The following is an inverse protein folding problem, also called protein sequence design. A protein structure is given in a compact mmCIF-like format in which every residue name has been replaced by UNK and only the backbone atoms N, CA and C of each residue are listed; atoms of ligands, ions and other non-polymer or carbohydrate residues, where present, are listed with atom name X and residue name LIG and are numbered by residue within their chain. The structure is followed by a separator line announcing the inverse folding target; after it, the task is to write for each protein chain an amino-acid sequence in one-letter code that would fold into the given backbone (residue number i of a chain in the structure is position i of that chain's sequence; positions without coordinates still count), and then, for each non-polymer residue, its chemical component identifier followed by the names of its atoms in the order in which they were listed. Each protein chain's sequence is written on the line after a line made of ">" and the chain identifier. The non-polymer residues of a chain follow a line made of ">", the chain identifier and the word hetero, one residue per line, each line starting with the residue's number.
data_IF_171317042115
#
_entry.id   IF_171317042115
#
_cell.length_a   1.000
_cell.length_b   1.000
_cell.length_c   1.000
_cell.angle_alpha   90.00
_cell.angle_beta   90.00
_cell.angle_gamma   90.00
#
_symmetry.space_group_name_H-M   'P 1'
#
loop_
_entity.id
_entity.type
_entity.pdbx_description
1 polymer ?
#
# COMPACT_ATOMS: atom_id res chain seq x y z
N UNK A 1 -11.05 -10.79 -6.39
CA UNK A 1 -10.23 -10.44 -7.48
C UNK A 1 -9.04 -10.81 -8.21
N UNK A 2 -8.75 -11.82 -8.78
CA UNK A 2 -7.96 -12.28 -9.22
C UNK A 2 -7.65 -11.62 -10.50
N UNK A 3 -7.78 -10.75 -10.84
CA UNK A 3 -6.94 -9.32 -11.80
C UNK A 3 -5.84 -8.20 -11.49
N UNK A 4 -5.56 -8.48 -10.13
CA UNK A 4 -4.96 -7.67 -9.48
C UNK A 4 -3.46 -8.11 -9.85
N UNK A 5 -2.98 -9.34 -9.81
CA UNK A 5 -1.81 -9.61 -9.86
C UNK A 5 -0.93 -9.06 -10.75
N UNK A 6 -1.27 -8.90 -12.49
CA UNK A 6 -1.10 -8.38 -13.87
C UNK A 6 -0.68 -6.72 -13.67
N UNK A 7 -1.82 -6.54 -12.90
CA UNK A 7 -1.55 -5.20 -12.29
C UNK A 7 -0.55 -4.60 -11.03
N UNK A 8 -0.59 -5.35 -10.33
CA UNK A 8 1.01 -5.08 -9.73
C UNK A 8 2.02 -5.47 -10.22
N UNK A 9 1.97 -6.60 -10.89
CA UNK A 9 3.24 -6.93 -11.57
C UNK A 9 3.79 -5.81 -12.10
N UNK A 10 2.97 -4.78 -13.32
CA UNK A 10 3.10 -3.97 -14.18
C UNK A 10 3.69 -2.76 -13.31
N UNK A 11 2.82 -2.26 -12.32
CA UNK A 11 3.07 -1.42 -11.34
C UNK A 11 4.69 -1.46 -10.89
N UNK A 12 4.85 -2.84 -10.30
CA UNK A 12 6.43 -3.08 -10.01
C UNK A 12 7.30 -3.07 -10.60
N UNK A 13 7.25 -3.64 -12.02
CA UNK A 13 8.01 -3.52 -13.05
C UNK A 13 8.31 -2.25 -13.68
N UNK A 14 7.47 -1.40 -13.72
CA UNK A 14 7.90 0.17 -14.07
C UNK A 14 8.61 0.85 -13.13
N UNK A 15 7.95 0.33 -11.04
CA UNK A 15 8.95 1.31 -10.69
C UNK A 15 10.21 0.68 -10.42
N UNK A 16 10.82 -0.62 -11.04
CA UNK A 16 12.00 -1.40 -11.05
C UNK A 16 12.68 -0.67 -12.34
N UNK A 17 11.96 -0.47 -12.89
CA UNK A 17 12.45 0.08 -14.70
C UNK A 17 12.95 1.71 -14.07
N UNK A 18 12.55 2.38 -12.98
CA UNK A 18 12.49 3.91 -13.03
C UNK A 18 13.30 3.47 -11.88
N UNK A 19 14.30 2.51 -11.03
CA UNK A 19 15.06 2.66 -10.01
C UNK A 19 14.59 2.79 -8.81
N UNK A 20 12.86 2.47 -8.71
CA UNK A 20 13.00 2.83 -7.06
C UNK A 20 12.51 1.14 -6.48
N UNK A 21 12.38 0.82 -6.84
CA UNK A 21 12.31 -0.82 -6.86
C UNK A 21 13.47 -1.70 -7.14
N UNK A 22 13.51 -3.00 -6.36
CA UNK A 22 14.38 -4.12 -6.92
C UNK A 22 14.12 -5.38 -6.49
N UNK A 23 14.27 -6.46 -6.90
CA UNK A 23 13.88 -7.64 -6.56
C UNK A 23 14.70 -8.46 -5.82
N UNK A 24 14.76 -8.97 -4.53
CA UNK A 24 15.95 -9.56 -4.01
C UNK A 24 15.60 -11.09 -3.96
N UNK A 25 16.55 -11.96 -3.60
CA UNK A 25 16.01 -13.62 -3.30
C UNK A 25 15.40 -13.45 -2.23
N UNK A 26 14.59 -14.53 -2.42
CA UNK A 26 13.54 -14.77 -1.15
C UNK A 26 14.14 -16.11 -0.67
N UNK A 27 14.75 -16.22 0.86
CA UNK A 27 14.94 -17.16 1.25
C UNK A 27 14.08 -18.75 0.95
N UNK A 28 12.92 -18.40 1.61
CA UNK A 28 12.09 -19.40 1.50
C UNK A 28 11.03 -19.79 0.49
N UNK A 29 11.14 -19.28 -0.79
CA UNK A 29 10.90 -19.32 -1.90
C UNK A 29 11.34 -18.97 -3.39
N UNK A 30 12.30 -19.92 -4.00
CA UNK A 30 13.30 -19.57 -4.57
C UNK A 30 12.00 -18.55 -6.65
N UNK A 31 10.73 -18.82 -6.65
CA UNK A 31 10.67 -18.15 -7.30
C UNK A 31 9.54 -16.85 -6.87
N UNK A 32 9.34 -16.92 -5.86
CA UNK A 32 8.54 -15.69 -5.35
C UNK A 32 9.20 -14.25 -5.11
N UNK A 33 10.24 -13.70 -5.58
CA UNK A 33 11.41 -12.66 -5.44
C UNK A 33 10.67 -11.89 -4.38
N UNK A 34 11.21 -11.39 -3.27
CA UNK A 34 11.02 -9.98 -2.24
C UNK A 34 10.77 -8.75 -3.63
N UNK A 35 9.94 -7.78 -3.21
CA UNK A 35 10.02 -6.94 -3.57
C UNK A 35 10.35 -5.48 -3.09
N UNK A 36 11.49 -4.65 -2.69
CA UNK A 36 11.98 -3.91 -1.75
C UNK A 36 12.46 -2.32 -2.66
N UNK A 37 12.06 -1.79 -1.56
CA UNK A 37 13.12 -0.07 -2.07
C UNK A 37 14.19 -0.41 -2.43
N UNK A 38 14.15 0.44 -3.60
CA UNK A 38 16.28 0.91 -3.58
C UNK A 38 15.92 2.17 -2.10
N UNK A 39 17.55 2.78 -1.81
CA UNK A 39 17.50 4.05 -1.37
C UNK A 39 16.81 5.40 -1.81
N UNK A 40 16.78 5.47 -3.57
CA UNK A 40 16.21 6.23 -4.37
C UNK A 40 14.75 6.37 -3.94
N UNK A 41 14.06 4.76 -4.34
CA UNK A 41 12.84 4.35 -3.97
C UNK A 41 12.19 4.99 -2.40
N UNK A 42 12.94 4.93 -1.07
CA UNK A 42 13.14 5.31 -0.37
C UNK A 42 12.98 7.00 0.41
N UNK A 43 13.96 7.59 -0.47
CA UNK A 43 13.86 8.77 -1.07
C UNK A 43 12.78 9.64 -0.92
N UNK A 44 12.39 8.97 -2.73
CA UNK A 44 10.95 9.84 -3.41
C UNK A 44 9.91 9.26 -2.02
N UNK A 45 10.00 8.32 -1.79
CA UNK A 45 8.62 7.90 -1.24
C UNK A 45 8.57 8.39 0.37
N UNK A 46 9.40 8.90 0.31
CA UNK A 46 9.32 9.94 2.04
C UNK A 46 9.40 11.60 1.58
N UNK A 47 9.86 11.72 0.22
CA UNK A 47 9.30 13.17 -0.13
C UNK A 47 7.69 13.24 -0.42
N UNK A 48 7.21 12.18 -1.05
CA UNK A 48 5.32 12.27 -1.28
C UNK A 48 4.90 12.09 0.22
N UNK A 49 5.39 11.39 1.00
CA UNK A 49 4.97 11.42 2.16
C UNK A 49 5.09 13.09 3.06
N UNK A 50 6.24 13.75 2.83
CA UNK A 50 6.28 14.80 3.84
C UNK A 50 5.05 16.10 2.84
N UNK A 51 5.28 15.68 1.35
CA UNK A 51 4.10 16.72 0.31
C UNK A 51 3.03 16.12 1.08
N UNK A 52 2.42 15.14 1.38
CA UNK A 52 0.72 14.33 1.68
C UNK A 52 0.85 14.98 3.01
N UNK A 53 1.63 15.19 4.45
CA UNK A 53 1.25 15.11 5.67
C UNK A 53 0.50 16.49 5.87
N UNK A 54 0.79 17.55 5.15
CA UNK A 54 -0.13 18.68 5.13
C UNK A 54 -1.35 18.71 5.04
N UNK A 55 -1.55 18.18 3.89
CA UNK A 55 -2.94 17.67 3.26
C UNK A 55 -3.63 17.17 4.01
N UNK A 56 -3.47 15.58 4.54
CA UNK A 56 -4.32 15.44 5.51
C UNK A 56 -4.54 15.51 6.46
N UNK A 57 -3.43 16.53 7.35
CA UNK A 57 -3.55 17.31 8.94
C UNK A 57 -4.84 18.16 8.61
N UNK A 58 -4.46 18.82 6.97
CA UNK A 58 -6.37 19.96 6.74
C UNK A 58 -7.08 19.41 6.90
N UNK A 59 -7.20 18.27 5.73
CA UNK A 59 -8.66 17.21 6.07
C UNK A 59 -9.12 16.84 7.00
N UNK A 60 -8.25 16.71 8.68
CA UNK A 60 -8.39 15.52 9.75
C UNK A 60 -8.79 17.02 10.26
N UNK A 61 -8.88 18.28 10.08
CA UNK A 61 -9.02 19.54 11.10
C UNK A 61 -11.00 19.43 11.64
N UNK A 62 -10.53 19.22 13.35
CA UNK A 62 -12.37 19.90 13.52
C UNK A 62 -12.72 17.93 13.88
N UNK A 63 -12.52 17.04 13.12
CA UNK A 63 -12.55 15.68 13.21
C UNK A 63 -11.82 15.26 14.79
N UNK A 64 -12.59 14.23 15.70
CA UNK A 64 -12.25 14.00 16.68
C UNK A 64 -11.72 12.47 16.26
N UNK A 65 -10.46 12.37 17.12
CA UNK A 65 -9.81 10.88 16.65
C UNK A 65 -10.34 9.49 17.50
N UNK A 66 -11.59 9.80 18.04
CA UNK A 66 -12.68 8.77 18.42
C UNK A 66 -13.65 8.34 17.40
N UNK A 67 -13.91 9.40 16.78
CA UNK A 67 -14.87 8.96 15.45
C UNK A 67 -13.73 8.94 14.52
N UNK A 68 -13.09 9.06 14.15
CA UNK A 68 -12.07 8.74 12.70
C UNK A 68 -11.62 7.27 13.75
N UNK A 69 -11.83 6.57 14.31
CA UNK A 69 -11.61 5.71 14.86
C UNK A 69 -12.39 4.39 14.50
N UNK A 70 -13.53 4.96 15.33
CA UNK A 70 -14.94 4.21 14.75
C UNK A 70 -15.29 3.80 13.25
N UNK A 71 -15.04 5.32 12.91
CA UNK A 71 -15.10 4.94 11.01
C UNK A 71 -14.23 4.03 10.36
N UNK A 72 -12.91 3.80 10.51
CA UNK A 72 -12.22 2.49 10.37
C UNK A 72 -12.68 1.29 10.74
N UNK A 73 -13.04 1.24 12.00
CA UNK A 73 -13.28 -0.36 12.80
C UNK A 73 -14.62 -0.75 11.84
N UNK A 74 -15.22 0.21 11.47
CA UNK A 74 -17.00 -0.35 10.48
C UNK A 74 -16.34 -0.24 9.09
N UNK A 75 -15.47 0.91 8.77
CA UNK A 75 -15.06 0.35 7.10
C UNK A 75 -14.19 -1.01 7.17
N UNK A 76 -13.39 -1.39 8.27
CA UNK A 76 -12.79 -2.60 8.34
C UNK A 76 -13.22 -3.57 8.23
N UNK A 77 -14.61 -3.52 9.23
CA UNK A 77 -15.55 -4.58 9.00
C UNK A 77 -16.29 -4.80 7.93
N UNK A 78 -16.57 -3.71 7.22
CA UNK A 78 -17.19 -4.25 5.99
C UNK A 78 -16.69 -4.88 5.07
N UNK A 79 -15.57 -4.37 4.63
CA UNK A 79 -14.22 -5.03 3.76
C UNK A 79 -14.35 -6.09 3.80
N UNK A 80 -13.75 -6.50 5.43
CA UNK A 80 -13.88 -8.19 5.82
C UNK A 80 -14.92 -8.87 5.73
N UNK A 81 -16.38 -8.30 5.53
CA UNK A 81 -17.66 -9.34 4.97
C UNK A 81 -17.53 -9.79 4.15
N UNK A 82 -17.18 -8.36 3.00
CA UNK A 82 -17.01 -8.46 1.82
C UNK A 82 -15.99 -9.60 0.76
N UNK A 83 -15.02 -10.03 1.72
CA UNK A 83 -13.69 -10.65 1.24
C UNK A 83 -14.19 -12.05 1.93
N UNK A 84 -14.82 -11.90 2.61
CA UNK A 84 -15.51 -13.40 3.10
C UNK A 84 -16.72 -14.27 2.51
N UNK A 85 -17.82 -13.47 2.14
CA UNK A 85 -18.83 -13.33 0.99
C UNK A 85 -18.33 -13.89 -0.48
N UNK A 86 -16.94 -13.10 -0.96
CA UNK A 86 -16.34 -13.92 -2.07
C UNK A 86 -15.74 -14.99 -2.02
N UNK A 87 -15.59 -15.71 -0.91
CA UNK A 87 -14.73 -16.94 -0.34
C UNK A 87 -15.61 -18.20 -0.51
N UNK A 88 -17.17 -17.98 -0.44
CA UNK A 88 -18.25 -19.14 -0.20
C UNK A 88 -18.77 -18.70 -2.39
#
# INVERSE_FOLDING_TARGET
>A
MGANRQNVQRIVNDLVKDGMLEFQPNPHHRRAQLVVLTDAGKQAFNLAMKLQAPWINELSQGLKVEDIQTTYQVLHQLRSQLEDEQRD
#
